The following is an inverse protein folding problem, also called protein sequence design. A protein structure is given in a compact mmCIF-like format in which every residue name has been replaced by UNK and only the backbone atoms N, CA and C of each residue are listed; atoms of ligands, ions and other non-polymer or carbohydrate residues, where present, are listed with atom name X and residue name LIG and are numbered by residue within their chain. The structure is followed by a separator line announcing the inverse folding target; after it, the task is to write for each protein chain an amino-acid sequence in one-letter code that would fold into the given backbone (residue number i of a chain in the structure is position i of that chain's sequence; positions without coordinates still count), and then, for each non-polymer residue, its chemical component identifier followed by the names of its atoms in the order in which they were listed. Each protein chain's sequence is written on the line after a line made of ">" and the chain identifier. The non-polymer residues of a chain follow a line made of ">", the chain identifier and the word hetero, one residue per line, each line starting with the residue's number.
data_IF_932188066573
#
_entry.id   IF_932188066573
#
_cell.length_a   1.000
_cell.length_b   1.000
_cell.length_c   1.000
_cell.angle_alpha   90.00
_cell.angle_beta   90.00
_cell.angle_gamma   90.00
#
_symmetry.space_group_name_H-M   'P 1'
#
loop_
_entity.id
_entity.type
_entity.pdbx_description
1 polymer ?
#
# COMPACT_ATOMS: atom_id res chain seq x y z
N UNK A 1 56.39 25.31 3.03
CA UNK A 1 56.93 24.12 3.19
C UNK A 1 57.68 24.77 5.09
N UNK A 2 56.54 23.78 5.53
CA UNK A 2 56.76 24.15 7.10
C UNK A 2 58.12 24.16 7.52
N UNK A 3 58.25 24.90 8.34
CA UNK A 3 60.28 25.00 8.56
C UNK A 3 60.47 24.04 9.78
N UNK A 4 61.69 23.30 9.01
CA UNK A 4 62.44 22.41 9.82
C UNK A 4 62.36 22.43 11.52
N UNK A 5 62.54 23.47 11.90
CA UNK A 5 62.78 23.87 13.44
C UNK A 5 61.75 23.89 14.16
N UNK A 6 60.03 24.04 13.83
CA UNK A 6 58.97 24.17 14.25
C UNK A 6 58.64 22.59 14.47
N UNK A 7 59.25 21.94 13.50
CA UNK A 7 58.73 20.28 14.01
C UNK A 7 59.72 19.60 14.84
N UNK A 8 60.90 19.99 14.89
CA UNK A 8 62.22 20.01 15.78
C UNK A 8 61.61 20.36 17.28
N UNK A 9 61.07 21.62 17.49
CA UNK A 9 60.20 21.95 18.80
C UNK A 9 59.12 21.44 19.33
N UNK A 10 58.61 21.27 18.39
CA UNK A 10 56.86 20.00 18.72
C UNK A 10 57.63 18.78 19.38
N UNK A 11 58.80 18.07 18.43
CA UNK A 11 59.19 16.94 18.90
C UNK A 11 59.47 17.14 20.45
N UNK A 12 60.36 17.92 20.89
CA UNK A 12 61.10 17.93 22.00
C UNK A 12 59.93 18.56 23.18
N UNK A 13 58.79 18.70 22.32
CA UNK A 13 57.78 19.60 23.83
C UNK A 13 57.26 18.22 23.61
N UNK A 14 56.78 17.42 23.16
CA UNK A 14 56.26 16.25 22.94
C UNK A 14 57.17 14.78 23.73
N UNK A 15 58.16 15.22 23.94
CA UNK A 15 59.28 13.65 24.14
C UNK A 15 58.80 13.51 25.92
N UNK A 16 58.36 12.86 26.15
CA UNK A 16 58.21 12.01 27.30
C UNK A 16 56.69 11.59 27.41
N UNK A 17 55.33 12.54 26.45
CA UNK A 17 54.00 11.99 26.56
C UNK A 17 53.95 10.37 26.06
N UNK A 18 53.17 9.82 27.38
CA UNK A 18 52.34 8.28 26.77
C UNK A 18 51.69 8.74 25.72
N UNK A 19 51.75 7.70 24.80
CA UNK A 19 50.29 7.82 24.07
C UNK A 19 49.55 7.73 24.38
N UNK A 20 48.23 8.00 24.90
CA UNK A 20 46.98 7.12 25.03
C UNK A 20 46.54 6.20 24.47
N UNK A 21 46.77 5.19 25.25
CA UNK A 21 45.96 3.68 24.44
C UNK A 21 44.27 3.90 24.21
N UNK A 22 44.30 4.43 23.10
CA UNK A 22 42.82 4.48 22.24
C UNK A 22 42.32 2.74 23.03
N UNK A 23 41.25 2.68 23.74
CA UNK A 23 40.55 2.24 23.97
C UNK A 23 39.28 2.08 23.25
N UNK A 24 39.55 1.44 21.72
CA UNK A 24 38.47 1.67 20.74
C UNK A 24 37.70 0.56 21.00
N UNK A 25 36.97 0.90 21.82
CA UNK A 25 35.30 -0.37 22.35
C UNK A 25 34.92 -0.21 20.99
N UNK A 26 35.24 -1.27 19.96
CA UNK A 26 34.17 -1.49 18.84
C UNK A 26 33.00 -0.80 19.44
N UNK A 27 32.59 -0.23 18.59
CA UNK A 27 30.64 -0.12 18.77
C UNK A 27 30.11 -1.54 18.52
N UNK A 28 29.99 -1.41 19.55
CA UNK A 28 28.69 -2.85 19.94
C UNK A 28 27.83 -2.72 18.30
N UNK A 29 27.85 -3.61 17.68
CA UNK A 29 26.43 -3.74 16.43
C UNK A 29 25.37 -3.97 16.90
N UNK A 30 24.62 -2.82 17.33
CA UNK A 30 23.38 -3.12 18.22
C UNK A 30 22.49 -3.98 16.93
N UNK A 31 22.49 -5.37 16.74
CA UNK A 31 21.59 -5.97 15.95
C UNK A 31 20.11 -5.54 16.52
N UNK A 32 19.86 -4.48 15.71
CA UNK A 32 18.10 -4.27 16.04
C UNK A 32 17.08 -5.18 15.45
N UNK A 33 16.81 -6.46 16.23
CA UNK A 33 15.68 -7.08 15.59
C UNK A 33 14.71 -6.62 14.90
N UNK A 34 14.24 -6.87 13.67
CA UNK A 34 13.73 -6.49 12.58
C UNK A 34 12.20 -6.59 13.02
N UNK A 35 11.52 -5.23 13.20
CA UNK A 35 10.34 -5.41 13.92
C UNK A 35 9.95 -6.33 13.17
N UNK A 36 8.71 -7.46 14.56
CA UNK A 36 8.35 -8.21 13.55
C UNK A 36 6.70 -7.96 13.06
N UNK A 37 6.72 -6.91 13.49
CA UNK A 37 5.10 -6.03 13.03
C UNK A 37 5.24 -5.96 11.55
N UNK A 38 6.41 -4.95 11.63
CA UNK A 38 6.93 -4.24 10.01
C UNK A 38 7.04 -5.84 9.35
N UNK A 39 7.52 -6.65 9.29
CA UNK A 39 8.06 -7.92 8.63
C UNK A 39 6.60 -8.52 8.28
N UNK A 40 5.82 -8.64 8.91
CA UNK A 40 4.85 -8.96 9.13
C UNK A 40 3.54 -8.51 8.18
N UNK A 41 3.69 -7.22 7.91
CA UNK A 41 2.41 -6.09 7.28
C UNK A 41 3.36 -5.91 5.75
N UNK A 42 4.46 -6.02 5.65
CA UNK A 42 4.85 -6.44 4.27
C UNK A 42 5.12 -7.74 3.29
N UNK A 43 4.92 -9.02 4.55
CA UNK A 43 4.42 -10.38 3.94
C UNK A 43 2.57 -10.20 3.45
N UNK A 44 1.92 -9.60 4.03
CA UNK A 44 0.35 -9.89 4.09
C UNK A 44 -0.05 -8.87 3.31
N UNK A 45 1.23 -7.56 2.59
CA UNK A 45 0.93 -6.93 1.36
C UNK A 45 1.27 -7.14 0.63
N UNK A 46 2.54 -7.92 0.28
CA UNK A 46 3.00 -9.10 -0.68
C UNK A 46 2.03 -10.23 -1.22
N UNK A 47 1.32 -10.82 0.12
CA UNK A 47 0.29 -12.38 -0.41
C UNK A 47 -0.29 -10.95 -1.30
N UNK A 48 -0.90 -10.09 -0.69
CA UNK A 48 -2.42 -9.17 -1.38
C UNK A 48 -1.82 -8.69 -2.91
N UNK A 49 -0.33 -8.36 -2.74
CA UNK A 49 -0.32 -8.13 -4.19
C UNK A 49 -0.05 -9.22 -4.99
N UNK A 50 0.11 -10.47 -4.50
CA UNK A 50 -0.41 -11.76 -5.56
C UNK A 50 -1.22 -12.53 -5.90
N UNK A 51 -2.29 -11.72 -5.84
CA UNK A 51 -4.15 -11.48 -6.05
C UNK A 51 -3.75 -11.20 -7.56
N UNK A 52 -3.56 -9.56 -7.65
CA UNK A 52 -3.22 -8.42 -8.70
C UNK A 52 -2.59 -8.94 -9.81
N UNK A 53 -2.77 -9.83 -10.98
CA UNK A 53 -2.76 -10.25 -11.61
C UNK A 53 -3.08 -9.74 -12.82
N UNK A 54 -2.23 -8.59 -13.64
CA UNK A 54 -2.05 -8.41 -15.41
C UNK A 54 -2.86 -9.01 -16.60
N UNK A 55 -2.59 -10.40 -16.27
CA UNK A 55 -3.08 -11.27 -17.44
C UNK A 55 -4.45 -12.01 -17.29
N UNK A 56 -5.12 -11.91 -15.60
CA UNK A 56 -6.86 -12.27 -15.74
C UNK A 56 -7.69 -11.19 -16.28
N UNK A 57 -8.20 -11.93 -17.25
CA UNK A 57 -9.81 -11.34 -17.35
C UNK A 57 -10.96 -11.36 -16.98
N UNK A 58 -11.05 -11.08 -15.84
CA UNK A 58 -12.64 -11.75 -15.09
C UNK A 58 -14.02 -11.66 -16.46
N UNK A 59 -14.93 -11.92 -15.93
CA UNK A 59 -16.48 -12.06 -16.58
C UNK A 59 -16.75 -10.82 -16.09
N UNK A 60 -15.93 -9.32 -16.02
CA UNK A 60 -16.96 -8.53 -15.48
C UNK A 60 -18.42 -8.64 -16.16
N UNK A 61 -19.60 -8.29 -15.51
CA UNK A 61 -20.51 -7.87 -16.05
C UNK A 61 -20.86 -6.80 -16.52
N UNK A 62 -20.62 -6.33 -17.24
CA UNK A 62 -20.67 -4.65 -18.11
C UNK A 62 -22.22 -4.63 -18.82
N UNK A 63 -22.88 -4.51 -17.72
CA UNK A 63 -24.41 -4.34 -18.44
C UNK A 63 -24.63 -2.94 -18.38
N UNK A 64 -24.32 -2.31 -19.33
CA UNK A 64 -24.52 -0.77 -19.48
C UNK A 64 -23.58 0.45 -19.07
N UNK A 65 -22.42 -0.40 -19.05
CA UNK A 65 -21.35 0.34 -18.52
C UNK A 65 -20.72 0.73 -17.32
N UNK A 66 -21.72 0.04 -16.51
CA UNK A 66 -21.40 -0.05 -15.14
C UNK A 66 -21.00 -1.23 -14.78
N UNK A 67 -19.47 -0.86 -13.83
CA UNK A 67 -18.82 -1.87 -13.36
C UNK A 67 -19.63 -2.78 -12.29
N UNK A 68 -20.03 -3.92 -11.76
CA UNK A 68 -20.53 -4.65 -11.41
C UNK A 68 -20.01 -6.00 -10.87
N UNK A 69 -19.60 -6.63 -9.71
CA UNK A 69 -19.04 -7.62 -9.36
C UNK A 69 -19.85 -8.20 -8.00
N UNK A 70 -20.02 -9.30 -7.71
CA UNK A 70 -20.56 -10.07 -6.81
C UNK A 70 -19.53 -11.47 -6.79
N UNK A 71 -19.29 -11.61 -5.20
CA UNK A 71 -18.51 -12.72 -5.41
C UNK A 71 -19.24 -14.41 -5.57
N UNK A 72 -19.41 -15.63 -5.46
CA UNK A 72 -19.86 -16.42 -5.79
C UNK A 72 -20.50 -16.87 -4.32
N UNK A 73 -21.69 -17.42 -3.92
CA UNK A 73 -22.26 -17.95 -2.88
C UNK A 73 -22.65 -16.49 -1.74
N UNK A 74 -22.34 -15.27 -2.84
CA UNK A 74 -22.77 -14.01 -1.70
C UNK A 74 -24.25 -13.98 -2.00
N UNK A 75 -25.39 -12.93 -1.37
CA UNK A 75 -26.20 -12.71 -1.22
C UNK A 75 -26.72 -11.39 -2.62
N UNK A 76 -27.25 -11.87 -3.48
CA UNK A 76 -27.65 -11.06 -4.66
C UNK A 76 -28.26 -9.60 -4.67
N UNK A 77 -28.36 -9.55 -3.02
CA UNK A 77 -29.58 -7.80 -2.82
C UNK A 77 -27.97 -7.01 -3.00
N UNK A 78 -26.69 -7.49 -2.12
CA UNK A 78 -25.89 -6.66 -1.22
C UNK A 78 -25.40 -5.46 -2.77
N UNK A 79 -25.50 -6.38 -4.57
CA UNK A 79 -25.55 -5.35 -5.38
C UNK A 79 -26.53 -3.88 -4.92
N UNK A 80 -27.72 -4.31 -5.02
CA UNK A 80 -28.75 -3.70 -5.30
C UNK A 80 -28.28 -2.52 -3.57
N UNK A 81 -28.33 -2.93 -2.69
CA UNK A 81 -27.59 -2.15 -1.43
C UNK A 81 -26.44 -1.05 -1.40
N UNK A 82 -25.52 -1.79 -2.59
CA UNK A 82 -23.92 -0.97 -2.73
C UNK A 82 -24.43 0.12 -3.81
N UNK A 83 -25.34 -0.02 -4.60
CA UNK A 83 -25.92 0.60 -6.03
C UNK A 83 -26.61 1.65 -5.51
N UNK A 84 -27.81 1.99 -4.25
CA UNK A 84 -28.21 2.79 -3.57
C UNK A 84 -27.73 3.66 -2.49
N UNK A 85 -26.25 3.44 -2.19
CA UNK A 85 -25.32 3.76 -1.49
C UNK A 85 -25.80 3.50 0.27
N UNK A 86 -26.65 2.15 0.44
CA UNK A 86 -26.94 1.72 2.14
C UNK A 86 -25.56 1.36 2.83
N UNK A 87 -24.30 1.07 2.01
CA UNK A 87 -23.45 1.27 2.46
C UNK A 87 -22.47 2.10 2.76
N UNK A 88 -21.88 2.89 3.74
CA UNK A 88 -21.51 4.28 3.97
C UNK A 88 -19.96 3.88 3.59
N UNK A 89 -19.01 4.01 2.40
CA UNK A 89 -17.37 3.96 2.71
C UNK A 89 -17.05 4.74 4.20
N UNK A 90 -16.26 4.07 4.99
CA UNK A 90 -15.50 4.60 6.09
C UNK A 90 -13.65 4.73 5.72
N UNK A 91 -13.70 4.14 4.66
CA UNK A 91 -11.98 4.05 4.21
C UNK A 91 -12.19 4.68 2.32
N UNK A 92 -11.14 5.51 2.23
CA UNK A 92 -10.92 6.46 0.74
C UNK A 92 -9.36 6.42 0.54
N UNK A 93 -9.77 5.54 -1.08
CA UNK A 93 -8.56 6.07 -1.94
C UNK A 93 -9.09 6.41 -3.08
N UNK A 94 -7.58 7.10 -3.14
CA UNK A 94 -7.74 8.56 -4.49
C UNK A 94 -6.57 7.60 -5.40
N UNK A 95 -7.03 7.11 -6.86
CA UNK A 95 -5.78 6.91 -6.96
C UNK A 95 -5.30 7.62 -8.62
N UNK A 96 -5.81 8.17 -8.51
CA UNK A 96 -5.56 9.56 -10.16
C UNK A 96 -4.06 9.97 -10.20
N UNK A 97 -3.66 9.88 -11.42
CA UNK A 97 -2.02 10.25 -11.63
C UNK A 97 -1.13 9.35 -11.12
N UNK A 98 -1.76 7.96 -10.45
CA UNK A 98 -1.00 6.93 -10.18
C UNK A 98 -0.57 6.02 -11.47
N UNK A 99 0.91 5.44 -11.53
CA UNK A 99 0.72 4.57 -12.08
C UNK A 99 0.44 2.97 -11.62
N UNK A 100 0.48 1.76 -12.71
CA UNK A 100 0.01 0.52 -12.44
C UNK A 100 0.35 0.10 -11.08
N UNK A 101 1.38 -0.02 -10.80
CA UNK A 101 2.28 -0.67 -10.11
C UNK A 101 2.11 0.33 -8.39
N UNK A 102 2.05 1.51 -8.69
CA UNK A 102 1.97 1.91 -7.44
C UNK A 102 0.04 2.47 -6.85
N UNK A 103 -0.87 2.09 -8.03
CA UNK A 103 -2.14 2.00 -7.88
C UNK A 103 -2.18 0.16 -7.43
N UNK A 104 -1.45 -0.63 -7.65
CA UNK A 104 -1.45 -2.28 -7.21
C UNK A 104 -1.23 -2.21 -5.39
N UNK A 105 -0.10 -1.38 -5.36
CA UNK A 105 0.08 -1.25 -3.99
C UNK A 105 -0.57 -0.83 -2.85
N UNK A 106 -1.22 0.56 -3.54
CA UNK A 106 -2.33 1.44 -2.68
C UNK A 106 -3.77 0.45 -2.54
N UNK A 107 -4.24 -0.27 -3.96
CA UNK A 107 -4.98 -0.74 -3.60
C UNK A 107 -4.83 -2.44 -2.06
N UNK A 108 -3.36 -2.92 -2.37
CA UNK A 108 -3.05 -3.80 -1.25
C UNK A 108 -3.45 -2.72 0.08
N UNK A 109 -2.75 -1.91 0.45
CA UNK A 109 -2.86 -1.06 1.37
C UNK A 109 -4.21 -0.98 1.89
N UNK A 110 -5.08 -0.53 1.12
CA UNK A 110 -5.99 -0.49 1.48
C UNK A 110 -6.94 -1.60 2.16
N UNK A 111 -6.94 -2.95 1.41
CA UNK A 111 -7.72 -3.87 1.93
C UNK A 111 -6.93 -4.48 2.59
N UNK A 112 -5.72 -4.36 3.26
CA UNK A 112 -5.09 -4.17 4.53
C UNK A 112 -5.26 -3.33 6.12
N UNK A 113 -5.85 -2.23 5.16
CA UNK A 113 -6.73 -1.26 5.95
C UNK A 113 -7.78 -1.40 6.82
N UNK A 114 -8.59 -1.74 5.77
CA UNK A 114 -10.18 -2.73 6.18
C UNK A 114 -10.02 -3.64 7.03
N UNK A 115 -9.27 -4.61 6.85
CA UNK A 115 -9.17 -5.99 7.97
C UNK A 115 -9.04 -5.48 9.25
N UNK A 116 -7.83 -4.58 9.29
CA UNK A 116 -6.91 -4.02 10.32
C UNK A 116 -8.04 -2.93 11.08
N UNK A 117 -8.85 -2.21 10.44
CA UNK A 117 -9.91 -1.09 11.35
C UNK A 117 -10.94 -1.73 11.57
N UNK A 118 -11.11 -2.96 10.61
CA UNK A 118 -12.62 -3.76 10.97
C UNK A 118 -13.62 -2.80 10.13
N UNK A 119 -13.40 -2.61 9.10
CA UNK A 119 -14.24 -1.83 8.03
C UNK A 119 -13.99 -2.68 6.71
N UNK A 120 -16.10 -3.19 6.66
CA UNK A 120 -16.15 -3.75 5.70
C UNK A 120 -16.67 -2.57 4.27
N UNK A 121 -17.14 -1.48 4.57
CA UNK A 121 -16.60 -0.89 3.28
C UNK A 121 -16.07 0.08 2.77
N UNK A 122 -15.34 0.33 1.64
CA UNK A 122 -14.27 1.49 1.01
C UNK A 122 -14.85 2.01 -0.33
N UNK A 123 -14.31 3.13 -0.69
CA UNK A 123 -14.26 3.89 -2.01
C UNK A 123 -13.25 4.01 -2.61
N UNK A 124 -12.90 3.80 -3.67
CA UNK A 124 -12.01 3.87 -4.19
C UNK A 124 -12.08 4.76 -5.84
N UNK A 125 -11.48 5.92 -5.52
CA UNK A 125 -11.55 7.04 -6.70
C UNK A 125 -10.26 6.63 -7.97
N UNK A 126 -10.96 6.45 -9.09
CA UNK A 126 -9.92 5.75 -10.22
C UNK A 126 -9.34 7.34 -11.28
N UNK A 127 -10.44 8.82 -10.75
CA UNK A 127 -10.13 9.67 -12.13
C UNK A 127 -10.60 9.20 -12.77
N UNK A 128 -10.77 10.10 -14.38
CA UNK A 128 -11.36 10.56 -14.81
C UNK A 128 -10.50 10.67 -16.43
N UNK A 129 -9.17 10.33 -15.79
CA UNK A 129 -8.09 10.00 -16.75
C UNK A 129 -8.01 9.13 -18.09
N UNK A 130 -7.08 8.38 -18.52
CA UNK A 130 -6.89 7.56 -19.77
C UNK A 130 -7.50 6.24 -19.83
N UNK A 131 -8.80 6.04 -18.74
CA UNK A 131 -9.52 4.87 -18.66
C UNK A 131 -8.65 3.72 -18.02
N UNK A 132 -7.35 4.12 -18.48
CA UNK A 132 -6.63 2.52 -17.40
C UNK A 132 -6.66 2.23 -16.07
N UNK A 133 -6.71 2.44 -15.12
CA UNK A 133 -6.90 2.28 -14.32
C UNK A 133 -8.15 1.81 -13.66
N UNK A 134 -9.14 2.76 -14.30
CA UNK A 134 -10.73 2.08 -14.46
C UNK A 134 -11.10 1.15 -14.83
N UNK A 135 -10.22 0.36 -15.46
CA UNK A 135 -10.58 -0.95 -16.32
C UNK A 135 -9.79 -1.70 -15.26
N UNK A 136 -8.56 -1.33 -14.84
CA UNK A 136 -7.89 -2.33 -14.49
C UNK A 136 -8.13 -3.09 -12.96
N UNK A 137 -8.81 -1.85 -12.03
CA UNK A 137 -8.36 -1.60 -11.02
C UNK A 137 -9.52 -2.73 -10.76
N UNK A 138 -11.34 -2.89 -11.46
CA UNK A 138 -12.02 -3.68 -10.92
C UNK A 138 -11.63 -5.62 -11.24
N UNK A 139 -10.84 -5.39 -11.82
CA UNK A 139 -10.12 -6.62 -12.46
C UNK A 139 -8.94 -7.17 -11.74
N UNK A 140 -8.45 -6.45 -10.78
CA UNK A 140 -7.53 -6.23 -9.84
C UNK A 140 -8.19 -7.19 -8.61
N UNK A 141 -9.19 -6.25 -8.09
CA UNK A 141 -10.44 -6.20 -6.98
C UNK A 141 -10.89 -8.15 -7.16
N UNK A 142 -11.37 -8.12 -8.28
CA UNK A 142 -12.02 -9.71 -8.09
C UNK A 142 -11.46 -10.56 -7.96
N UNK A 143 -10.42 -10.55 -7.98
CA UNK A 143 -9.21 -11.87 -7.66
C UNK A 143 -8.92 -12.15 -6.62
N UNK A 144 -8.73 -10.55 -5.78
CA UNK A 144 -9.06 -11.10 -4.59
C UNK A 144 -10.25 -11.75 -3.16
N UNK A 145 -9.18 -12.90 -2.75
CA UNK A 145 -10.88 -13.70 -1.92
C UNK A 145 -11.29 -13.09 -1.00
N UNK A 146 -11.30 -11.99 -0.90
CA UNK A 146 -11.76 -10.92 0.48
C UNK A 146 -12.35 -10.25 0.11
N UNK A 147 -12.80 -9.81 -1.21
CA UNK A 147 -13.57 -8.89 -1.84
C UNK A 147 -14.70 -9.62 -1.82
N UNK A 148 -16.12 -9.21 -1.62
CA UNK A 148 -17.73 -10.10 -1.55
C UNK A 148 -18.29 -9.77 -2.52
N UNK A 149 -18.00 -8.15 -2.93
CA UNK A 149 -18.87 -7.58 -3.74
C UNK A 149 -18.03 -6.00 -4.27
N UNK A 150 -18.25 -5.47 -5.76
CA UNK A 150 -18.07 -4.29 -6.04
C UNK A 150 -18.73 -3.15 -6.98
N UNK A 151 -19.30 -2.23 -6.75
CA UNK A 151 -20.01 -1.52 -7.71
C UNK A 151 -20.07 0.03 -7.87
N UNK A 152 -20.31 0.15 -9.03
CA UNK A 152 -19.83 1.78 -9.52
C UNK A 152 -20.31 2.66 -8.28
N UNK A 153 -19.77 3.96 -7.58
CA UNK A 153 -20.43 4.55 -6.56
C UNK A 153 -21.49 5.12 -6.82
N UNK A 154 -22.45 5.28 -6.14
CA UNK A 154 -23.53 6.34 -6.41
C UNK A 154 -23.15 7.98 -6.26
N UNK A 155 -23.62 8.53 -6.63
CA UNK A 155 -23.36 9.83 -6.88
C UNK A 155 -22.23 11.03 -6.49
N UNK A 156 -23.37 10.52 -4.80
CA UNK A 156 -22.64 11.11 -3.33
C UNK A 156 -21.30 10.64 -3.45
N UNK A 157 -20.87 9.35 -3.76
CA UNK A 157 -19.34 8.62 -3.60
C UNK A 157 -18.38 8.65 -4.20
N UNK A 158 -18.93 9.16 -5.37
CA UNK A 158 -17.82 9.87 -6.43
C UNK A 158 -18.51 9.44 -8.48
N UNK A 159 -19.76 8.88 -7.90
CA UNK A 159 -20.23 8.56 -9.00
C UNK A 159 -19.33 7.61 -10.17
N UNK A 160 -19.13 7.91 -11.32
CA UNK A 160 -18.68 7.29 -12.55
C UNK A 160 -16.78 7.07 -12.43
N UNK A 161 -16.20 7.84 -11.70
CA UNK A 161 -15.17 8.20 -11.22
C UNK A 161 -14.81 7.01 -10.07
N UNK A 162 -15.74 6.58 -9.23
CA UNK A 162 -15.18 5.98 -7.82
C UNK A 162 -15.79 4.54 -8.20
N UNK A 163 -15.66 3.61 -7.19
CA UNK A 163 -16.24 2.57 -6.77
C UNK A 163 -16.11 1.92 -5.60
N UNK A 164 -17.16 1.59 -5.51
CA UNK A 164 -17.25 1.20 -3.71
C UNK A 164 -17.47 -0.19 -3.79
N UNK A 165 -16.28 -0.58 -3.20
CA UNK A 165 -15.84 -2.26 -2.97
C UNK A 165 -17.23 -2.79 -1.29
N UNK A 166 -16.90 -3.80 -1.01
CA UNK A 166 -17.36 -4.56 0.32
C UNK A 166 -16.44 -5.73 0.51
N UNK A 167 -15.66 -5.98 1.73
CA UNK A 167 -14.24 -6.75 2.05
C UNK A 167 -15.20 -7.63 2.85
N UNK A 168 -14.55 -8.19 3.10
CA UNK A 168 -14.45 -9.66 4.15
C UNK A 168 -13.85 -8.79 5.04
N UNK A 169 -14.05 -9.33 6.36
CA UNK A 169 -13.23 -8.88 8.02
C UNK A 169 -13.29 -9.65 8.58
#
# INVERSE_FOLDING_TARGET
>A
MPDNDELALFRAATAGIKPLKQDTLAPVRIHKEPNKLLQRQLREKQDTLFYFSDEYEPLLNEYDGVVKYLREGEESHLLKQLRRGDFSPELFLDLHGLTREQAKQELAALLLACEQEQVDCASIMTGYGTFTLKKQIPRWLVQHPKVRALHQAPKEWGGDAAILILVEI
#
